data_IF_948358813970
#
_entry.id   IF_948358813970
#
_cell.length_a   1.000
_cell.length_b   1.000
_cell.length_c   1.000
_cell.angle_alpha   90.00
_cell.angle_beta   90.00
_cell.angle_gamma   90.00
#
_symmetry.space_group_name_H-M   'P 1'
#
loop_
_entity.id
_entity.type
_entity.pdbx_description
1 polymer ?
#
# COMPACT_ATOMS: atom_id res chain seq x y z
N UNK A 1 -11.92 -20.41 17.43
CA UNK A 1 -11.19 -19.55 16.05
C UNK A 1 -10.45 -18.90 15.70
N UNK A 2 -9.84 -19.67 14.44
CA UNK A 2 -8.19 -18.80 14.25
C UNK A 2 -8.27 -17.29 13.51
N UNK A 3 -8.02 -16.34 14.50
CA UNK A 3 -7.95 -15.23 13.73
C UNK A 3 -6.89 -15.16 13.03
N UNK A 4 -5.84 -15.30 12.87
CA UNK A 4 -4.99 -15.40 11.44
C UNK A 4 -5.35 -16.37 10.43
N UNK A 5 -6.37 -17.02 10.58
CA UNK A 5 -7.11 -17.79 9.56
C UNK A 5 -8.06 -16.56 8.62
N UNK A 6 -8.68 -16.07 9.52
CA UNK A 6 -10.00 -14.97 9.19
C UNK A 6 -9.29 -13.86 8.17
N UNK A 7 -8.08 -13.12 8.81
CA UNK A 7 -7.18 -12.32 8.24
C UNK A 7 -6.73 -12.53 7.08
N UNK A 8 -6.59 -13.81 6.72
CA UNK A 8 -6.22 -14.31 5.06
C UNK A 8 -7.48 -14.28 4.24
N UNK A 9 -8.83 -14.11 5.07
CA UNK A 9 -9.90 -14.64 4.04
C UNK A 9 -10.47 -12.92 3.79
N UNK A 10 -10.03 -11.80 4.58
CA UNK A 10 -10.78 -10.79 4.99
C UNK A 10 -10.38 -9.74 4.78
N UNK A 11 -10.44 -8.84 3.45
CA UNK A 11 -9.86 -7.43 3.74
C UNK A 11 -10.41 -6.29 4.04
N UNK A 12 -10.29 -5.58 4.78
CA UNK A 12 -10.68 -4.33 5.17
C UNK A 12 -10.45 -3.07 4.88
N UNK A 13 -10.91 -2.03 4.08
CA UNK A 13 -10.72 -0.90 3.34
C UNK A 13 -11.39 0.36 4.38
N UNK A 14 -11.11 1.20 4.88
CA UNK A 14 -10.61 2.21 6.21
C UNK A 14 -11.38 3.08 5.41
N UNK A 15 -12.32 4.57 6.13
CA UNK A 15 -12.88 5.57 5.11
C UNK A 15 -11.54 6.10 5.64
N UNK A 16 -11.01 6.11 6.64
CA UNK A 16 -9.53 6.98 6.71
C UNK A 16 -8.53 6.09 6.41
N UNK A 17 -8.15 6.29 5.76
CA UNK A 17 -6.72 5.29 5.27
C UNK A 17 -5.23 5.45 5.73
N UNK A 18 -5.07 4.99 6.63
CA UNK A 18 -3.92 5.05 7.68
C UNK A 18 -2.48 4.61 7.15
N UNK A 19 -1.36 5.38 6.64
CA UNK A 19 0.25 5.13 6.03
C UNK A 19 0.99 5.59 7.63
N UNK A 20 1.64 4.11 6.98
CA UNK A 20 3.27 4.12 8.51
C UNK A 20 3.98 5.32 7.77
N UNK A 21 4.42 5.79 8.74
CA UNK A 21 5.97 6.87 8.55
C UNK A 21 7.17 5.83 7.98
N UNK A 22 7.27 5.18 6.37
CA UNK A 22 7.52 4.76 5.81
C UNK A 22 7.45 4.25 3.98
N UNK A 23 8.16 4.09 3.61
CA UNK A 23 7.92 3.87 1.85
C UNK A 23 6.34 2.98 1.32
N UNK A 24 6.23 3.60 0.07
CA UNK A 24 4.98 2.92 -0.30
C UNK A 24 4.65 1.54 -0.15
N UNK A 25 6.28 1.37 -0.81
CA UNK A 25 6.59 -0.78 -1.17
C UNK A 25 5.87 -1.09 0.28
N UNK A 26 6.55 -0.76 1.61
CA UNK A 26 6.78 -1.14 3.03
C UNK A 26 5.19 -1.08 3.16
N UNK A 27 4.33 0.20 3.15
CA UNK A 27 2.99 -0.26 3.39
C UNK A 27 2.10 -0.92 2.56
N UNK A 28 2.67 -1.27 1.32
CA UNK A 28 2.00 -2.02 0.70
C UNK A 28 2.33 -4.07 1.27
N UNK A 29 3.35 -3.45 1.42
CA UNK A 29 4.10 -5.15 1.60
C UNK A 29 3.69 -5.40 3.41
N UNK A 30 2.87 -4.51 4.33
CA UNK A 30 2.80 -4.48 5.62
C UNK A 30 1.29 -5.99 5.25
N UNK A 31 0.20 -5.58 4.48
CA UNK A 31 -0.85 -6.24 4.45
C UNK A 31 -0.19 -8.10 3.88
N UNK A 32 0.96 -8.13 3.24
CA UNK A 32 1.83 -9.27 2.62
C UNK A 32 3.25 -9.45 2.92
N UNK A 33 4.07 -9.95 3.34
CA UNK A 33 5.46 -9.58 3.89
C UNK A 33 6.22 -10.19 2.34
N UNK A 34 5.79 -11.13 2.10
CA UNK A 34 6.77 -11.59 0.65
C UNK A 34 5.79 -11.38 -0.47
N UNK A 35 5.70 -9.95 -1.19
CA UNK A 35 5.08 -9.52 -2.28
C UNK A 35 6.59 -9.24 -3.19
N UNK A 36 6.25 -9.35 -4.71
CA UNK A 36 7.49 -8.71 -5.74
C UNK A 36 7.06 -7.80 -5.94
N UNK A 37 7.58 -6.57 -6.49
CA UNK A 37 7.68 -5.07 -7.37
C UNK A 37 6.82 -4.96 -8.10
N UNK A 38 6.55 -6.61 -8.79
CA UNK A 38 6.00 -6.49 -10.15
C UNK A 38 4.27 -7.60 -9.74
N UNK A 39 4.62 -7.63 -8.48
CA UNK A 39 3.35 -7.64 -7.60
C UNK A 39 2.35 -6.70 -7.26
N UNK A 40 3.17 -5.95 -6.56
CA UNK A 40 3.06 -4.36 -5.76
C UNK A 40 2.89 -3.47 -7.03
N UNK A 41 3.33 -3.65 -8.11
CA UNK A 41 2.96 -2.69 -9.66
C UNK A 41 1.71 -3.34 -10.48
N UNK A 42 1.30 -4.38 -10.45
CA UNK A 42 0.49 -5.39 -10.61
C UNK A 42 -1.21 -4.31 -9.80
N UNK A 43 -0.84 -4.48 -8.27
CA UNK A 43 -1.74 -3.99 -7.45
C UNK A 43 -2.02 -2.61 -7.72
N UNK A 44 -0.83 -2.06 -7.88
CA UNK A 44 -1.35 -0.64 -8.36
C UNK A 44 -1.91 -0.17 -8.85
N UNK A 45 -1.82 -0.95 -10.47
CA UNK A 45 -2.62 -1.06 -11.46
C UNK A 45 -4.41 -1.02 -11.34
N UNK A 46 -4.18 -2.19 -10.85
CA UNK A 46 -5.38 -2.73 -10.41
C UNK A 46 -6.57 -1.93 -9.07
N UNK A 47 -5.54 -1.18 -8.38
CA UNK A 47 -6.33 0.15 -7.70
C UNK A 47 -6.18 1.34 -8.28
N UNK A 48 -6.07 1.57 -9.69
CA UNK A 48 -5.80 2.88 -10.23
C UNK A 48 -5.13 3.95 -9.39
N UNK A 49 -3.63 3.28 -8.94
CA UNK A 49 -2.98 4.22 -8.28
C UNK A 49 -1.66 4.57 -9.03
N UNK A 50 -1.24 3.03 -9.48
CA UNK A 50 -0.04 3.21 -10.56
C UNK A 50 0.64 4.90 -11.50
N UNK A 51 0.24 5.40 -11.68
CA UNK A 51 0.31 6.84 -12.28
C UNK A 51 0.54 7.72 -11.61
N UNK A 52 -0.13 7.44 -10.41
CA UNK A 52 0.18 8.08 -9.29
C UNK A 52 1.50 7.89 -8.74
N UNK A 53 1.67 6.90 -8.48
CA UNK A 53 3.38 6.38 -7.68
C UNK A 53 3.89 6.41 -8.74
N UNK A 54 3.59 5.90 -9.88
CA UNK A 54 4.97 6.52 -11.12
C UNK A 54 5.41 7.76 -11.09
N UNK A 55 4.05 8.80 -10.95
CA UNK A 55 4.52 10.54 -10.97
C UNK A 55 5.79 10.75 -9.65
N UNK A 56 5.68 10.03 -8.13
CA UNK A 56 6.95 10.34 -7.52
C UNK A 56 8.02 9.90 -8.15
N UNK A 57 8.91 11.46 -7.49
CA UNK A 57 10.67 10.82 -8.19
C UNK A 57 11.32 9.47 -7.62
N UNK A 58 11.03 8.87 -6.68
CA UNK A 58 11.25 7.44 -6.44
C UNK A 58 9.86 6.51 -6.65
N UNK A 59 9.03 6.84 -7.31
CA UNK A 59 8.01 5.51 -6.93
C UNK A 59 7.50 4.53 -6.15
N UNK A 60 7.77 4.02 -5.94
CA UNK A 60 7.29 2.94 -5.25
C UNK A 60 8.59 3.07 -3.62
N UNK A 61 9.37 3.97 -3.95
CA UNK A 61 10.59 3.61 -3.02
C UNK A 61 10.03 5.20 -2.17
N UNK A 62 9.25 5.92 -2.70
CA UNK A 62 8.65 7.17 -2.16
C UNK A 62 8.51 6.97 -0.69
N UNK A 63 8.83 8.04 0.09
CA UNK A 63 8.18 8.04 1.77
C UNK A 63 7.10 9.12 1.95
N UNK A 64 6.28 8.38 2.47
CA UNK A 64 4.96 9.35 2.74
C UNK A 64 4.60 9.66 4.15
N UNK A 65 5.72 9.32 4.89
CA UNK A 65 5.58 9.15 6.49
C UNK A 65 5.76 10.32 7.05
N UNK A 66 5.93 11.79 6.77
CA UNK A 66 5.71 13.15 7.39
C UNK A 66 4.49 13.97 6.73
N UNK A 67 3.88 13.68 5.99
CA UNK A 67 2.91 14.02 4.91
C UNK A 67 1.70 13.26 4.39
N UNK A 68 1.32 12.58 5.15
CA UNK A 68 0.79 11.37 4.63
C UNK A 68 -1.26 11.77 4.07
N UNK A 69 -0.89 12.79 4.62
CA UNK A 69 -2.54 14.22 4.62
C UNK A 69 -2.34 13.88 2.85
N UNK A 70 -1.07 14.23 2.03
CA UNK A 70 -1.20 14.47 0.67
C UNK A 70 -2.19 13.67 -0.42
N UNK A 71 -1.61 12.35 0.15
CA UNK A 71 -2.27 11.78 -0.56
C UNK A 71 -4.44 11.67 -0.23
N UNK A 72 -4.98 12.52 -0.76
CA UNK A 72 -6.36 12.65 -0.73
C UNK A 72 -6.41 11.42 -1.48
N UNK A 73 -7.31 10.98 -1.84
CA UNK A 73 -8.27 10.17 -2.26
C UNK A 73 -8.52 10.28 -4.30
#
# INVERSE_FOLDING_TARGET
>A
LNIEFLRNYVGVVSQEPMLFNTTIEQNIRYGRENVTDAEITAALRKANAYDLVRSFPEGIYTNVGDRGTQMSG
#
